data_IF_345453527711
#
_entry.id   IF_345453527711
#
_cell.length_a   1.000
_cell.length_b   1.000
_cell.length_c   1.000
_cell.angle_alpha   90.00
_cell.angle_beta   90.00
_cell.angle_gamma   90.00
#
_symmetry.space_group_name_H-M   'P 1'
#
loop_
_entity.id
_entity.type
_entity.pdbx_description
1 polymer ?
#
# COMPACT_ATOMS: atom_id res chain seq x y z
N UNK A 1 -1.01 -4.24 -11.40
CA UNK A 1 -2.49 -4.68 -10.80
C UNK A 1 -2.26 -4.05 -9.85
N UNK A 2 -3.24 -2.91 -9.79
CA UNK A 2 -3.84 -1.86 -8.92
C UNK A 2 -4.80 -2.76 -7.74
N UNK A 3 -4.25 -2.83 -6.70
CA UNK A 3 -5.51 -3.62 -5.66
C UNK A 3 -6.63 -2.38 -5.76
N UNK A 4 -7.48 -2.27 -6.08
CA UNK A 4 -8.81 -1.40 -6.21
C UNK A 4 -9.93 -2.59 -5.11
N UNK A 5 -9.94 -1.73 -4.04
CA UNK A 5 -10.99 -2.36 -3.28
C UNK A 5 -11.67 -1.05 -2.31
N UNK A 6 -12.86 -0.42 -2.97
CA UNK A 6 -12.43 1.16 -2.23
C UNK A 6 -13.38 0.90 -0.98
N UNK A 7 -12.42 0.50 0.12
CA UNK A 7 -13.06 0.47 1.97
C UNK A 7 -12.88 -0.96 2.39
N UNK A 8 -12.62 -1.66 2.04
CA UNK A 8 -12.31 -2.95 2.46
C UNK A 8 -11.01 -3.29 2.24
N UNK A 9 -10.13 -3.21 3.29
CA UNK A 9 -8.64 -3.29 2.97
C UNK A 9 -8.29 -5.12 2.79
N UNK A 10 -7.53 -5.60 2.39
CA UNK A 10 -7.14 -6.60 2.20
C UNK A 10 -7.39 -7.56 3.52
N UNK A 11 -8.11 -8.58 3.95
CA UNK A 11 -8.58 -9.09 5.23
C UNK A 11 -7.30 -10.36 5.24
N UNK A 12 -6.68 -10.84 4.24
CA UNK A 12 -5.30 -11.83 4.36
C UNK A 12 -4.81 -11.45 2.71
N UNK A 13 -3.23 -11.98 2.89
CA UNK A 13 -2.76 -12.15 1.89
C UNK A 13 -1.99 -13.89 1.33
N UNK A 14 -1.44 -13.96 0.35
CA UNK A 14 -0.02 -15.12 0.10
C UNK A 14 0.64 -14.83 0.10
N UNK A 15 1.64 -16.01 0.87
CA UNK A 15 2.82 -15.71 1.63
C UNK A 15 3.43 -15.20 0.11
N UNK A 16 3.72 -15.40 -1.06
CA UNK A 16 3.86 -14.58 -2.25
C UNK A 16 3.14 -13.32 -2.51
N UNK A 17 2.62 -12.60 -2.20
CA UNK A 17 1.92 -11.48 -2.49
C UNK A 17 3.42 -10.13 -2.10
N UNK A 18 3.55 -9.36 -2.92
CA UNK A 18 3.74 -8.08 -2.84
C UNK A 18 3.09 -6.51 -2.63
N UNK A 19 3.08 -5.94 -2.08
CA UNK A 19 2.16 -4.24 -2.20
C UNK A 19 3.35 -3.61 -3.01
N UNK A 20 2.91 -2.76 -3.67
CA UNK A 20 3.66 -2.21 -4.25
C UNK A 20 3.03 -0.78 -4.32
N UNK A 21 3.94 0.73 -3.69
CA UNK A 21 3.57 1.93 -3.60
C UNK A 21 3.91 3.08 -4.25
N UNK A 22 3.38 4.14 -5.10
CA UNK A 22 4.33 4.96 -5.61
C UNK A 22 3.63 6.46 -5.73
N UNK A 23 4.37 7.40 -6.23
CA UNK A 23 3.15 8.85 -6.11
C UNK A 23 2.85 9.08 -7.41
N UNK A 24 1.54 8.86 -7.64
CA UNK A 24 0.38 9.14 -8.93
C UNK A 24 1.27 9.86 -9.48
N UNK A 25 1.15 9.87 -11.24
CA UNK A 25 1.77 10.43 -12.50
C UNK A 25 0.84 10.66 -13.32
N UNK A 26 0.71 11.51 -14.92
CA UNK A 26 0.41 11.87 -15.63
C UNK A 26 -0.88 12.49 -15.79
N UNK A 27 -0.85 13.56 -14.65
CA UNK A 27 -2.53 14.53 -14.98
C UNK A 27 -2.06 16.18 -14.46
N UNK A 28 -0.85 16.23 -13.76
CA UNK A 28 0.06 17.30 -13.63
C UNK A 28 0.32 17.47 -11.81
N UNK A 29 1.17 18.15 -11.68
CA UNK A 29 2.20 18.02 -10.34
C UNK A 29 0.54 17.96 -9.06
N UNK A 30 -0.49 19.13 -9.38
CA UNK A 30 -1.19 19.79 -8.16
C UNK A 30 -2.38 18.69 -8.24
N UNK A 31 -3.12 18.24 -9.32
CA UNK A 31 -4.03 17.06 -9.50
C UNK A 31 -3.10 15.59 -8.68
N UNK A 32 -1.82 15.33 -9.30
CA UNK A 32 -1.03 14.24 -8.65
C UNK A 32 -0.95 14.13 -7.36
N UNK A 33 -0.74 15.53 -6.48
CA UNK A 33 -0.61 15.68 -4.91
C UNK A 33 -1.87 15.92 -4.34
N UNK A 34 -3.21 16.03 -5.15
CA UNK A 34 -4.33 15.87 -4.55
C UNK A 34 -4.67 14.25 -4.63
N UNK A 35 -4.56 13.17 -5.57
CA UNK A 35 -4.70 11.86 -5.96
C UNK A 35 -3.74 11.55 -4.35
N UNK A 36 -2.63 11.80 -4.46
CA UNK A 36 -1.83 11.25 -3.60
C UNK A 36 -2.25 11.20 -1.86
N UNK A 37 -2.80 12.80 -1.32
CA UNK A 37 -3.11 12.79 -0.62
C UNK A 37 -4.73 11.97 0.11
N UNK A 38 -5.58 11.56 -1.10
CA UNK A 38 -6.95 10.87 -0.96
C UNK A 38 -6.01 9.31 -0.59
N UNK A 39 -5.05 8.93 -1.61
CA UNK A 39 -4.74 7.41 -1.24
C UNK A 39 -4.24 7.31 -0.20
N UNK A 40 -3.12 7.63 0.39
CA UNK A 40 -2.66 7.70 2.03
C UNK A 40 -3.87 7.89 2.90
N UNK A 41 -5.07 8.53 2.17
CA UNK A 41 -5.68 8.98 3.47
C UNK A 41 -6.98 7.56 3.61
N UNK A 42 -6.84 6.97 2.17
CA UNK A 42 -7.19 5.56 2.69
C UNK A 42 -6.69 4.42 3.72
N UNK A 43 -5.39 4.65 3.43
CA UNK A 43 -4.64 3.37 3.56
C UNK A 43 -4.65 3.14 5.28
N UNK A 44 -4.62 2.28 5.81
CA UNK A 44 -4.44 1.87 7.26
C UNK A 44 -3.19 2.68 8.07
N UNK A 45 -3.28 3.10 8.74
CA UNK A 45 -2.34 3.74 10.12
C UNK A 45 -0.64 2.94 9.66
N UNK A 46 -0.71 1.62 9.79
CA UNK A 46 0.36 0.82 9.99
C UNK A 46 0.73 0.76 8.80
N UNK A 47 -0.09 0.76 7.51
CA UNK A 47 0.64 1.60 5.67
C UNK A 47 1.05 2.46 6.01
N UNK A 48 0.72 3.73 6.65
CA UNK A 48 0.98 4.90 6.55
C UNK A 48 2.37 4.96 7.00
N UNK A 49 2.58 4.20 8.27
CA UNK A 49 3.73 4.49 8.97
C UNK A 49 4.81 3.92 8.03
N UNK A 50 4.30 2.58 7.85
CA UNK A 50 5.39 1.65 6.91
C UNK A 50 6.24 2.35 5.59
N UNK A 51 4.95 3.58 5.33
CA UNK A 51 5.07 4.12 3.79
C UNK A 51 6.38 5.36 4.19
N UNK A 52 6.04 6.18 5.59
CA UNK A 52 6.89 6.92 5.73
C UNK A 52 8.78 7.02 6.49
N UNK A 53 8.86 5.42 7.05
CA UNK A 53 9.49 5.15 7.43
C UNK A 53 10.43 4.74 6.15
N UNK A 54 9.57 4.26 4.85
CA UNK A 54 10.60 4.10 3.73
C UNK A 54 10.71 5.32 3.09
N UNK A 55 10.85 6.27 3.22
CA UNK A 55 11.17 7.96 2.28
C UNK A 55 9.70 8.23 1.80
N UNK A 56 8.48 7.73 2.06
CA UNK A 56 7.28 8.20 1.40
C UNK A 56 6.85 7.90 0.23
N UNK A 57 6.28 7.94 -0.23
CA UNK A 57 5.95 8.07 -1.58
C UNK A 57 6.54 8.54 -2.80
N UNK A 58 7.09 8.05 -3.70
CA UNK A 58 8.07 8.75 -4.62
C UNK A 58 7.52 8.31 -6.08
N UNK A 59 8.34 8.52 -6.57
CA UNK A 59 8.35 8.12 -8.64
C UNK A 59 8.71 6.53 -8.79
N UNK A 60 9.48 6.04 -7.64
CA UNK A 60 9.70 4.71 -7.22
C UNK A 60 8.76 4.24 -7.11
N UNK A 61 8.45 2.82 -7.56
CA UNK A 61 7.67 1.47 -6.80
C UNK A 61 8.40 1.25 -5.14
N UNK A 62 7.89 1.33 -4.09
CA UNK A 62 8.65 1.02 -3.23
C UNK A 62 7.80 -0.18 -2.77
N UNK A 63 8.25 -1.29 -2.19
CA UNK A 63 7.89 -2.66 -2.29
C UNK A 63 7.51 -3.44 -0.89
N UNK A 64 6.65 -3.86 -0.35
CA UNK A 64 6.40 -4.34 0.81
C UNK A 64 6.22 -5.58 0.60
N UNK A 65 7.03 -6.65 1.25
CA UNK A 65 6.91 -8.28 0.53
C UNK A 65 6.28 -8.72 1.88
N UNK A 66 5.18 -10.16 1.96
CA UNK A 66 4.52 -10.81 2.41
C UNK A 66 5.02 -10.40 4.06
N UNK A 67 6.36 -11.15 4.26
CA UNK A 67 7.13 -11.33 5.75
C UNK A 67 6.17 -9.85 6.74
N UNK A 68 6.67 -8.98 6.06
CA UNK A 68 6.08 -7.83 6.75
C UNK A 68 4.65 -6.62 6.54
N UNK A 69 4.16 -7.56 5.81
CA UNK A 69 2.59 -7.12 5.53
C UNK A 69 1.76 -8.30 6.66
N UNK A 70 2.47 -9.65 7.20
CA UNK A 70 2.14 -10.84 7.85
C UNK A 70 2.38 -10.50 9.35
N UNK A 71 2.80 -9.21 9.73
CA UNK A 71 2.70 -8.46 10.76
C UNK A 71 1.27 -7.49 11.32
N UNK A 72 0.64 -7.56 10.76
CA UNK A 72 -0.51 -6.74 10.25
C UNK A 72 -1.70 -7.50 9.84
N UNK A 73 -1.53 -8.50 8.48
CA UNK A 73 -2.61 -9.10 7.73
C UNK A 73 -2.08 -10.34 7.74
N UNK A 74 -3.37 -11.26 8.30
CA UNK A 74 -2.64 -12.48 8.19
C UNK A 74 -2.62 -13.43 6.78
N UNK A 75 -1.76 -14.11 6.71
CA UNK A 75 -1.58 -14.86 5.25
C UNK A 75 -3.01 -15.77 5.07
N UNK A 76 -3.29 -16.20 3.99
CA UNK A 76 -4.32 -17.35 3.07
C UNK A 76 -3.85 -17.83 4.05
N UNK A 77 -4.57 -19.64 4.16
CA UNK A 77 -4.09 -20.90 4.05
C UNK A 77 -3.63 -21.30 5.24
N UNK A 78 -3.13 -20.14 6.13
CA UNK A 78 -2.32 -20.30 7.65
C UNK A 78 -3.53 -20.63 8.23
N UNK A 79 -3.96 -21.55 8.97
CA UNK A 79 -5.08 -22.06 10.14
C UNK A 79 -4.23 -21.80 10.90
N UNK A 80 -4.40 -21.02 11.68
CA UNK A 80 -4.09 -20.43 13.34
C UNK A 80 -4.05 -21.80 13.97
#
# INVERSE_FOLDING_TARGET
MGVEDHGDWVRRHSPQASFGFHLPYGVGARQNAVAANYLISQYPDWVRQWIDEHGGLTHTIVRMEADEAAKHLPLCGVLA
#
